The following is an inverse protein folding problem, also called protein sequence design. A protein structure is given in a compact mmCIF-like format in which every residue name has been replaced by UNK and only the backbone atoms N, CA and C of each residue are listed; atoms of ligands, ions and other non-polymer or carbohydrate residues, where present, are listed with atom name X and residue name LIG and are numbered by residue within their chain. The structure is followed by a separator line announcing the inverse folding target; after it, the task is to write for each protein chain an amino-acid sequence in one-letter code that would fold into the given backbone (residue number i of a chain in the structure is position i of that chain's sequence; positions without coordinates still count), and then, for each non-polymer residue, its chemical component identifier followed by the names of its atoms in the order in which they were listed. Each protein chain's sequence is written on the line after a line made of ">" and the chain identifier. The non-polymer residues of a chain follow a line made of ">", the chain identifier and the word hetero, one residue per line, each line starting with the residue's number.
data_IF_243737668086
#
_entry.id   IF_243737668086
#
_cell.length_a   1.000
_cell.length_b   1.000
_cell.length_c   1.000
_cell.angle_alpha   90.00
_cell.angle_beta   90.00
_cell.angle_gamma   90.00
#
_symmetry.space_group_name_H-M   'P 1'
#
loop_
_entity.id
_entity.type
_entity.pdbx_description
1 polymer ?
#
# COMPACT_ATOMS: atom_id res chain seq x y z
N UNK A 1 -19.60 24.17 -15.73
CA UNK A 1 -17.90 23.57 -16.28
C UNK A 1 -17.52 23.82 -14.50
N UNK A 2 -17.36 22.73 -14.28
CA UNK A 2 -17.67 22.18 -13.00
C UNK A 2 -16.53 20.54 -12.58
N UNK A 3 -17.24 19.77 -13.83
CA UNK A 3 -16.47 18.05 -13.83
C UNK A 3 -15.19 18.04 -14.06
N UNK A 4 -14.36 18.97 -14.56
CA UNK A 4 -12.96 18.42 -14.79
C UNK A 4 -11.91 18.66 -13.62
N UNK A 5 -12.43 19.59 -12.18
CA UNK A 5 -12.15 19.34 -10.90
C UNK A 5 -12.53 18.21 -10.19
N UNK A 6 -13.36 17.80 -10.39
CA UNK A 6 -13.54 16.69 -9.45
C UNK A 6 -12.94 15.72 -9.98
N UNK A 7 -12.95 14.92 -11.30
CA UNK A 7 -12.22 13.92 -12.20
C UNK A 7 -10.45 14.26 -11.98
N UNK A 8 -9.73 15.42 -11.69
CA UNK A 8 -8.71 15.68 -11.27
C UNK A 8 -8.06 15.07 -10.04
N UNK A 9 -8.93 15.56 -8.91
CA UNK A 9 -8.79 14.90 -7.72
C UNK A 9 -8.53 13.40 -7.77
N UNK A 10 -9.98 13.00 -8.15
CA UNK A 10 -9.50 11.65 -8.23
C UNK A 10 -8.51 10.67 -8.76
N UNK A 11 -8.65 10.90 -9.55
CA UNK A 11 -6.90 10.23 -10.59
C UNK A 11 -6.12 10.74 -9.59
N UNK A 12 -5.73 11.93 -9.05
CA UNK A 12 -4.33 12.42 -8.67
C UNK A 12 -4.37 11.39 -7.39
N UNK A 13 -5.39 11.32 -5.76
CA UNK A 13 -5.32 10.13 -5.47
C UNK A 13 -4.96 9.00 -5.43
N UNK A 14 -5.79 8.04 -6.57
CA UNK A 14 -5.56 6.73 -6.76
C UNK A 14 -4.51 7.04 -7.78
N UNK A 15 -3.82 7.61 -8.34
CA UNK A 15 -1.94 8.02 -8.68
C UNK A 15 -1.19 7.92 -7.16
N UNK A 16 -1.73 8.66 -6.42
CA UNK A 16 -0.39 8.77 -5.02
C UNK A 16 -1.05 7.47 -4.48
N UNK A 17 -1.98 6.75 -4.32
CA UNK A 17 -1.91 5.11 -3.33
C UNK A 17 -1.22 4.53 -4.52
N UNK A 18 -1.61 4.33 -5.52
CA UNK A 18 -0.27 3.47 -6.68
C UNK A 18 0.99 3.64 -6.33
N UNK A 19 1.12 5.12 -6.76
CA UNK A 19 3.06 5.26 -6.64
C UNK A 19 2.93 4.93 -5.14
N UNK A 20 2.56 4.94 -3.70
CA UNK A 20 3.34 4.82 -2.49
C UNK A 20 3.08 3.49 -2.63
N UNK A 21 2.11 2.53 -2.98
CA UNK A 21 2.40 1.14 -2.85
C UNK A 21 3.38 0.73 -3.39
N UNK A 22 3.54 1.10 -4.79
CA UNK A 22 4.55 0.82 -5.75
C UNK A 22 6.06 1.00 -5.16
N UNK A 23 6.40 2.09 -4.23
CA UNK A 23 7.50 2.42 -3.46
C UNK A 23 7.70 1.79 -2.33
N UNK A 24 6.74 1.78 -1.63
CA UNK A 24 7.02 0.40 -0.68
C UNK A 24 7.04 -0.54 -0.98
N UNK A 25 6.71 -1.34 -2.12
CA UNK A 25 6.71 -2.63 -2.58
C UNK A 25 8.57 -2.41 -3.21
N UNK A 26 8.87 -1.38 -3.89
CA UNK A 26 10.60 -1.76 -4.47
C UNK A 26 10.92 -1.59 -3.16
N UNK A 27 11.09 -0.73 -2.30
CA UNK A 27 11.52 -1.12 -0.53
C UNK A 27 11.41 -1.96 -0.19
N UNK A 28 10.40 -2.72 -0.05
CA UNK A 28 10.35 -4.35 0.52
C UNK A 28 11.37 -5.17 0.01
N UNK A 29 11.53 -5.11 -1.55
CA UNK A 29 12.30 -6.19 -2.26
C UNK A 29 13.48 -5.48 -2.09
N UNK A 30 13.72 -4.30 -2.17
CA UNK A 30 15.19 -4.05 -1.78
C UNK A 30 15.70 -4.27 -0.11
N UNK A 31 14.94 -4.52 0.96
CA UNK A 31 15.48 -5.36 2.01
C UNK A 31 15.43 -6.70 1.96
N UNK A 32 14.42 -7.08 1.16
CA UNK A 32 14.38 -8.75 0.87
C UNK A 32 15.83 -9.46 0.10
N UNK A 33 16.27 -8.44 -0.35
CA UNK A 33 17.55 -8.66 -0.69
C UNK A 33 18.89 -8.19 0.03
N UNK A 34 19.16 -6.77 0.35
CA UNK A 34 20.08 -6.69 1.35
C UNK A 34 20.23 -7.52 3.04
N UNK A 35 18.66 -7.78 3.66
CA UNK A 35 18.12 -8.48 5.18
C UNK A 35 19.40 -10.01 4.87
N UNK A 36 19.00 -10.38 3.97
CA UNK A 36 19.79 -11.78 4.33
C UNK A 36 21.06 -12.07 4.27
N UNK A 37 21.72 -10.87 3.28
CA UNK A 37 23.03 -10.89 3.57
C UNK A 37 24.00 -10.19 4.86
N UNK A 38 23.28 -9.47 5.57
CA UNK A 38 23.67 -8.77 6.38
C UNK A 38 22.98 -9.53 7.97
N UNK A 39 21.91 -10.32 7.88
CA UNK A 39 21.28 -11.16 9.21
C UNK A 39 21.94 -12.27 9.00
N UNK A 40 21.95 -12.75 8.24
CA UNK A 40 21.83 -14.25 7.84
C UNK A 40 20.08 -15.07 8.05
N UNK A 41 19.12 -13.92 8.14
CA UNK A 41 17.90 -14.58 8.21
C UNK A 41 17.35 -15.03 6.25
N UNK A 42 17.24 -16.35 7.03
CA UNK A 42 16.62 -16.77 5.69
C UNK A 42 14.71 -16.79 5.31
N UNK A 43 14.19 -17.03 6.50
CA UNK A 43 12.94 -17.43 6.61
C UNK A 43 12.65 -16.46 7.57
N UNK A 44 11.19 -16.10 7.39
CA UNK A 44 10.46 -15.09 8.45
C UNK A 44 8.73 -15.68 8.61
N UNK A 45 7.83 -15.35 9.72
CA UNK A 45 7.10 -15.82 9.67
C UNK A 45 5.82 -14.46 9.73
N UNK A 46 4.62 -15.27 8.52
CA UNK A 46 3.85 -13.90 8.69
C UNK A 46 2.23 -14.78 9.19
N UNK A 47 1.83 -14.09 9.95
CA UNK A 47 0.12 -15.23 10.40
C UNK A 47 0.60 -16.47 10.29
N UNK A 48 1.32 -16.69 11.00
CA UNK A 48 2.09 -18.11 11.08
C UNK A 48 2.02 -19.42 10.28
N UNK A 49 2.72 -18.43 8.91
CA UNK A 49 3.24 -18.83 7.77
C UNK A 49 4.48 -18.81 7.54
N UNK A 50 5.49 -19.50 7.69
CA UNK A 50 6.60 -19.39 7.22
C UNK A 50 7.30 -19.18 5.97
N UNK A 51 7.72 -17.79 5.36
CA UNK A 51 8.42 -17.79 4.20
C UNK A 51 9.19 -17.36 3.90
N UNK A 52 10.11 -17.86 2.84
CA UNK A 52 11.18 -17.31 2.29
C UNK A 52 11.33 -15.64 2.36
N UNK A 53 12.82 -15.53 3.26
CA UNK A 53 13.27 -13.93 2.98
C UNK A 53 14.21 -13.91 1.71
N UNK A 54 13.18 -12.97 0.50
CA UNK A 54 13.28 -12.85 -0.75
C UNK A 54 13.05 -11.74 -1.10
N UNK A 55 13.74 -10.74 -2.21
CA UNK A 55 12.91 -9.70 -3.10
C UNK A 55 11.25 -9.58 -3.31
N UNK A 56 11.08 -10.61 -3.43
CA UNK A 56 9.47 -10.93 -4.30
C UNK A 56 8.77 -11.17 -2.52
N UNK A 57 8.98 -11.88 -2.08
CA UNK A 57 8.41 -11.89 -0.19
C UNK A 57 8.01 -10.22 0.18
N UNK A 58 8.96 -10.34 0.08
CA UNK A 58 9.30 -8.84 1.33
C UNK A 58 8.69 -7.43 0.42
N UNK A 59 8.77 -7.47 -0.93
CA UNK A 59 7.93 -6.81 -1.39
C UNK A 59 6.45 -6.66 -2.11
N UNK A 60 6.18 -8.24 -2.14
CA UNK A 60 4.68 -8.47 -1.75
C UNK A 60 4.56 -8.20 -0.28
N UNK A 61 4.87 -8.34 0.45
CA UNK A 61 4.54 -7.98 1.95
C UNK A 61 4.53 -6.67 2.09
N UNK A 62 5.53 -6.01 1.89
CA UNK A 62 5.38 -4.18 2.05
C UNK A 62 4.53 -3.87 1.22
N UNK A 63 4.30 -3.93 0.07
CA UNK A 63 3.33 -3.42 -1.23
C UNK A 63 1.60 -4.11 -0.50
N UNK A 64 1.84 -5.00 -0.27
CA UNK A 64 0.26 -5.59 -0.05
C UNK A 64 -0.48 -5.03 1.14
N UNK A 65 1.10 -5.10 2.15
CA UNK A 65 0.40 -4.18 3.50
C UNK A 65 -0.12 -2.72 3.37
N UNK A 66 1.27 -1.78 3.12
CA UNK A 66 0.51 -0.77 2.73
C UNK A 66 -0.56 -0.05 1.53
N UNK A 67 -0.66 -1.23 0.09
CA UNK A 67 -1.63 -0.94 -0.27
C UNK A 67 -3.06 -0.88 0.13
N UNK A 68 -3.37 -2.23 1.24
CA UNK A 68 -4.61 -2.25 1.63
C UNK A 68 -4.97 -1.72 2.84
N UNK A 69 -3.89 -0.99 3.68
CA UNK A 69 -4.19 0.07 4.66
C UNK A 69 -4.50 1.54 3.98
N UNK A 70 -3.80 1.85 3.20
CA UNK A 70 -4.34 2.81 2.14
C UNK A 70 -5.81 3.13 1.39
N UNK A 71 -5.57 1.75 0.70
CA UNK A 71 -7.43 1.24 0.23
C UNK A 71 -8.49 1.92 1.30
N UNK A 72 -7.94 1.02 2.34
CA UNK A 72 -9.39 0.81 3.84
C UNK A 72 -9.26 2.98 4.41
N UNK A 73 -7.96 3.47 4.25
CA UNK A 73 -8.40 4.55 5.00
C UNK A 73 -8.88 5.39 3.64
N UNK A 74 -8.91 4.77 2.30
CA UNK A 74 -9.59 5.67 1.14
C UNK A 74 -11.11 5.68 1.29
N UNK A 75 -11.49 4.09 1.78
CA UNK A 75 -12.82 3.99 1.96
C UNK A 75 -13.59 4.28 3.17
N UNK A 76 -12.90 4.57 4.06
CA UNK A 76 -13.33 4.83 5.57
C UNK A 76 -13.39 6.55 5.22
N UNK A 77 -12.58 7.19 4.43
CA UNK A 77 -13.02 9.00 4.04
C UNK A 77 -14.03 9.15 2.92
N UNK A 78 -13.80 8.16 2.56
CA UNK A 78 -15.18 7.95 1.15
C UNK A 78 -16.67 7.67 2.11
N UNK A 79 -16.60 6.74 2.85
CA UNK A 79 -18.07 6.60 3.40
C UNK A 79 -18.60 7.71 4.64
N UNK A 80 -17.30 8.24 5.22
CA UNK A 80 -17.71 9.55 5.87
C UNK A 80 -18.21 11.01 5.33
N UNK A 81 -17.19 11.27 3.77
CA UNK A 81 -17.60 12.06 3.14
C UNK A 81 -19.10 11.89 2.71
N UNK A 82 -19.34 10.68 2.46
CA UNK A 82 -20.98 10.61 2.09
C UNK A 82 -21.94 10.65 2.96
N UNK A 83 -21.73 10.43 4.93
CA UNK A 83 -22.81 11.04 5.36
C UNK A 83 -22.43 12.50 5.93
N UNK A 84 -21.78 13.26 5.66
CA UNK A 84 -21.45 14.81 5.50
C UNK A 84 -22.16 15.06 4.31
N UNK A 85 -22.45 14.84 3.40
CA UNK A 85 -23.20 15.41 2.61
C UNK A 85 -24.59 15.15 2.03
N UNK A 86 -24.94 14.18 3.21
CA UNK A 86 -26.22 13.76 3.24
C UNK A 86 -26.82 14.50 4.48
N UNK A 87 -26.17 14.54 5.59
CA UNK A 87 -26.30 15.67 6.08
C UNK A 87 -26.89 17.15 6.17
N UNK A 88 -26.53 17.90 4.92
CA UNK A 88 -27.27 18.90 4.62
C UNK A 88 -28.70 18.60 3.83
#
# INVERSE_FOLDING_TARGET
>A
MTDDRELGGRRVVVGLVAALTAVTAAFGALLGFVLPAWTGLEEFTVLEMTVPVSPVTFGLYGGVTIGVFLVTLLVVVQVISRFDENAV
#
